data_IF_417941433393
#
_entry.id   IF_417941433393
#
_cell.length_a   1.000
_cell.length_b   1.000
_cell.length_c   1.000
_cell.angle_alpha   90.00
_cell.angle_beta   90.00
_cell.angle_gamma   90.00
#
_symmetry.space_group_name_H-M   'P 1'
#
loop_
_entity.id
_entity.type
_entity.pdbx_description
1 polymer ?
#
# COMPACT_ATOMS: atom_id res chain seq x y z
N UNK A 1 -32.30 7.07 4.08
CA UNK A 1 -30.59 6.66 3.41
C UNK A 1 -30.34 5.34 3.50
N UNK A 2 -30.34 4.13 2.93
CA UNK A 2 -29.89 3.07 3.20
C UNK A 2 -28.49 3.10 2.74
N UNK A 3 -27.56 3.16 4.09
CA UNK A 3 -26.62 3.09 4.19
C UNK A 3 -25.82 1.53 3.36
N UNK A 4 -24.63 1.12 2.77
CA UNK A 4 -24.39 0.36 2.31
C UNK A 4 -24.32 -1.09 2.96
N UNK A 5 -24.13 -0.80 3.91
CA UNK A 5 -24.01 -1.89 5.33
C UNK A 5 -25.54 -2.28 5.49
N UNK A 6 -26.83 -2.07 4.27
CA UNK A 6 -27.87 -2.20 4.43
C UNK A 6 -28.07 -3.43 3.36
N UNK A 7 -26.81 -3.51 2.54
CA UNK A 7 -26.85 -4.56 1.62
C UNK A 7 -25.89 -5.70 1.54
N UNK A 8 -24.88 -5.52 2.66
CA UNK A 8 -23.74 -6.05 2.85
C UNK A 8 -23.67 -6.19 3.89
N UNK A 9 -23.30 -7.11 4.91
CA UNK A 9 -22.68 -7.03 6.53
C UNK A 9 -21.51 -6.43 6.08
N UNK A 10 -20.60 -6.61 5.56
CA UNK A 10 -19.34 -5.93 5.58
C UNK A 10 -18.64 -5.44 4.33
N UNK A 11 -18.98 -4.77 4.02
CA UNK A 11 -18.90 -3.89 2.66
C UNK A 11 -17.27 -3.12 2.77
N UNK A 12 -16.57 -3.03 1.96
CA UNK A 12 -15.30 -2.87 1.41
C UNK A 12 -15.43 -1.78 0.81
N UNK A 13 -14.31 -0.92 0.96
CA UNK A 13 -14.25 0.38 0.46
C UNK A 13 -12.41 0.54 -0.34
N UNK A 14 -13.23 0.03 -1.77
CA UNK A 14 -11.88 0.16 -2.98
C UNK A 14 -11.85 1.42 -3.62
N UNK A 15 -10.48 1.57 -3.04
CA UNK A 15 -9.82 3.38 -3.71
C UNK A 15 -9.09 2.53 -5.10
N UNK A 16 -9.09 3.20 -6.47
CA UNK A 16 -8.50 3.12 -7.85
C UNK A 16 -7.88 3.96 -8.02
N UNK A 17 -6.18 4.35 -8.40
CA UNK A 17 -5.70 4.82 -8.78
C UNK A 17 -5.54 5.02 -10.16
N UNK A 18 -6.47 5.89 -11.35
CA UNK A 18 -6.38 5.88 -12.19
C UNK A 18 -5.43 6.49 -13.48
N UNK A 19 -4.38 6.74 -12.31
CA UNK A 19 -2.79 7.44 -12.88
C UNK A 19 -1.59 7.20 -11.86
N UNK A 20 -1.73 5.97 -11.74
CA UNK A 20 -0.26 5.16 -10.78
C UNK A 20 1.17 6.24 -10.99
N UNK A 21 1.19 6.75 -10.66
CA UNK A 21 2.97 7.24 -10.29
C UNK A 21 3.61 6.25 -9.81
N UNK A 22 3.71 5.07 -9.36
CA UNK A 22 4.22 4.27 -8.49
C UNK A 22 3.81 2.83 -9.30
N UNK A 23 5.16 1.82 -9.15
CA UNK A 23 4.74 0.79 -10.07
C UNK A 23 4.22 0.19 -8.60
N UNK A 24 3.59 -0.49 -8.99
CA UNK A 24 2.55 -1.52 -8.05
C UNK A 24 0.93 -1.85 -7.94
N UNK A 25 0.21 -2.42 -7.18
CA UNK A 25 -1.15 -2.71 -7.78
C UNK A 25 -1.50 -0.93 -7.36
N UNK A 26 -2.41 -0.14 -8.53
CA UNK A 26 -3.53 0.83 -8.37
C UNK A 26 -4.44 0.86 -7.68
N UNK A 27 -4.53 -0.55 -6.71
CA UNK A 27 -5.80 -0.14 -5.89
C UNK A 27 -5.57 -0.51 -4.07
N UNK A 28 -6.29 0.43 -3.43
CA UNK A 28 -5.89 0.18 -2.06
C UNK A 28 -7.47 -0.57 -1.44
N UNK A 29 -7.51 -0.81 -0.68
CA UNK A 29 -8.74 -1.38 -0.10
C UNK A 29 -9.23 -1.43 1.61
N UNK A 30 -9.89 -1.13 1.99
CA UNK A 30 -10.20 -0.49 3.63
C UNK A 30 -11.87 -1.51 3.58
N UNK A 31 -11.87 -1.99 5.20
CA UNK A 31 -12.97 -1.83 5.85
C UNK A 31 -13.11 -1.66 6.77
N UNK A 32 -14.68 -1.03 7.20
CA UNK A 32 -14.98 -0.44 8.43
C UNK A 32 -14.86 -1.33 9.75
N UNK A 33 -14.11 -0.51 10.55
CA UNK A 33 -13.88 -1.23 11.81
C UNK A 33 -14.46 0.00 12.85
N UNK A 34 -15.24 -0.39 14.14
CA UNK A 34 -15.54 0.19 15.20
C UNK A 34 -14.24 0.12 16.17
N UNK A 35 -12.77 0.99 15.90
CA UNK A 35 -12.28 0.99 17.35
C UNK A 35 -12.59 1.82 18.84
N UNK A 36 -12.44 0.99 19.55
CA UNK A 36 -12.81 1.87 21.60
C UNK A 36 -11.19 1.90 21.47
N UNK A 37 -11.52 3.57 21.32
CA UNK A 37 -10.14 3.82 22.45
C UNK A 37 -10.02 3.55 23.82
N UNK A 38 -9.04 3.23 24.45
CA UNK A 38 -8.47 2.96 26.06
C UNK A 38 -8.87 3.53 26.75
N UNK A 39 -8.85 4.91 26.53
CA UNK A 39 -9.65 6.06 27.40
C UNK A 39 -11.29 5.83 27.44
N UNK A 40 -11.95 5.24 28.40
CA UNK A 40 -12.94 5.07 28.60
C UNK A 40 -14.06 6.49 28.64
N UNK A 41 -13.59 7.41 27.98
CA UNK A 41 -14.68 8.60 27.83
C UNK A 41 -14.63 9.31 26.51
N UNK A 42 -13.89 8.31 25.23
CA UNK A 42 -14.11 8.93 23.72
C UNK A 42 -14.71 8.00 23.29
N UNK A 43 -15.88 7.94 22.73
CA UNK A 43 -17.12 7.50 21.83
C UNK A 43 -16.56 6.80 20.93
N UNK A 44 -16.89 5.69 20.96
CA UNK A 44 -16.33 4.85 19.57
C UNK A 44 -15.79 5.35 18.22
N UNK A 45 -15.10 5.02 17.41
CA UNK A 45 -15.17 6.03 15.89
C UNK A 45 -15.19 4.95 15.36
N UNK A 46 -15.43 5.28 14.00
CA UNK A 46 -15.13 4.11 12.80
C UNK A 46 -14.13 4.65 12.05
N UNK A 47 -13.39 3.63 12.04
CA UNK A 47 -11.86 3.74 11.21
C UNK A 47 -12.06 2.55 10.32
N UNK A 48 -11.07 2.95 8.99
CA UNK A 48 -10.99 2.51 8.19
C UNK A 48 -9.72 1.46 8.01
N UNK A 49 -9.52 0.25 8.22
CA UNK A 49 -8.74 -0.81 8.09
C UNK A 49 -7.93 -1.07 6.85
N UNK A 50 -6.81 -0.87 6.43
CA UNK A 50 -6.28 -1.70 5.76
C UNK A 50 -6.45 -2.70 5.27
N UNK A 51 -6.88 -3.39 4.25
CA UNK A 51 -6.70 -4.83 3.84
C UNK A 51 -5.78 -5.23 2.28
N UNK A 52 -5.20 -6.05 2.72
CA UNK A 52 -4.21 -6.66 1.69
C UNK A 52 -4.80 -7.02 0.71
N UNK A 53 -4.68 -6.23 -0.86
CA UNK A 53 -4.98 -6.89 -1.53
C UNK A 53 -4.51 -7.15 -2.94
N UNK A 54 -4.93 -8.23 -4.07
CA UNK A 54 -3.95 -9.08 -5.18
C UNK A 54 -4.86 -8.73 -6.55
N UNK A 55 -4.91 -8.61 -7.55
CA UNK A 55 -5.09 -8.26 -8.69
C UNK A 55 -4.65 -9.99 -9.53
N UNK A 56 -5.75 -10.84 -9.50
CA UNK A 56 -6.13 -12.00 -10.27
C UNK A 56 -6.98 -12.20 -11.52
N UNK A 57 -6.21 -12.79 -12.25
CA UNK A 57 -7.60 -12.79 -13.62
C UNK A 57 -7.90 -14.51 -13.89
N UNK A 58 -9.01 -14.51 -14.09
CA UNK A 58 -9.66 -15.67 -14.80
C UNK A 58 -9.00 -16.07 -16.14
N UNK A 59 -8.91 -17.22 -16.41
CA UNK A 59 -8.02 -18.06 -17.55
C UNK A 59 -8.79 -16.59 -19.48
N UNK A 60 -9.96 -16.47 -19.17
CA UNK A 60 -10.84 -15.56 -20.18
C UNK A 60 -10.60 -14.38 -20.35
N UNK A 61 -10.02 -13.84 -18.86
CA UNK A 61 -9.41 -12.49 -18.76
C UNK A 61 -8.09 -12.50 -19.29
N UNK A 62 -6.98 -13.42 -18.78
CA UNK A 62 -5.71 -13.48 -19.18
C UNK A 62 -5.24 -13.44 -20.39
N UNK A 63 -6.19 -13.94 -21.31
CA UNK A 63 -6.02 -14.28 -22.77
C UNK A 63 -6.13 -13.45 -23.56
N UNK A 64 -7.50 -12.49 -22.64
CA UNK A 64 -7.83 -11.26 -23.86
C UNK A 64 -7.05 -9.88 -23.12
N UNK A 65 -6.61 -9.97 -21.99
CA UNK A 65 -5.06 -9.16 -21.80
C UNK A 65 -3.81 -9.14 -22.31
N UNK A 66 -3.56 -10.53 -22.64
CA UNK A 66 -2.24 -11.09 -23.06
C UNK A 66 -2.33 -10.19 -24.67
N UNK A 67 -3.39 -10.52 -25.29
CA UNK A 67 -3.76 -10.29 -26.63
C UNK A 67 -3.71 -8.54 -26.94
N UNK A 68 -4.53 -7.93 -25.89
CA UNK A 68 -3.89 -6.76 -25.79
C UNK A 68 -2.79 -6.19 -25.89
N UNK A 69 -1.71 -6.88 -25.06
CA UNK A 69 -0.54 -6.44 -24.29
C UNK A 69 0.74 -6.71 -25.46
N UNK A 70 0.18 -7.84 -26.47
CA UNK A 70 1.15 -8.38 -27.69
C UNK A 70 1.67 -6.75 -28.67
N UNK A 71 0.63 -6.15 -28.78
CA UNK A 71 0.62 -4.98 -29.61
C UNK A 71 1.37 -3.80 -28.96
N UNK A 72 1.55 -4.05 -27.52
CA UNK A 72 2.13 -2.73 -26.40
C UNK A 72 3.68 -3.03 -26.37
N UNK A 73 4.15 -4.76 -26.30
CA UNK A 73 5.43 -4.77 -25.59
C UNK A 73 6.41 -5.13 -27.03
N UNK A 74 7.30 -4.48 -27.19
CA UNK A 74 8.94 -4.52 -27.78
C UNK A 74 9.54 -6.02 -27.28
N UNK A 75 9.64 -6.47 -28.33
CA UNK A 75 10.38 -8.18 -27.76
C UNK A 75 11.64 -8.26 -28.44
N UNK A 76 12.41 -7.19 -27.59
CA UNK A 76 14.04 -7.27 -27.38
C UNK A 76 14.30 -6.67 -26.59
N UNK A 77 14.78 -7.48 -25.33
CA UNK A 77 15.15 -6.89 -23.94
C UNK A 77 15.90 -8.41 -23.61
N UNK A 78 17.27 -7.94 -23.71
CA UNK A 78 18.28 -8.98 -23.46
C UNK A 78 17.81 -9.07 -21.93
N UNK A 79 18.16 -10.56 -21.42
CA UNK A 79 18.02 -10.65 -20.10
C UNK A 79 19.00 -9.90 -18.57
N UNK A 80 20.25 -9.33 -19.06
CA UNK A 80 21.03 -8.29 -18.36
C UNK A 80 19.99 -7.41 -18.83
N UNK A 81 19.84 -6.31 -19.38
CA UNK A 81 19.07 -5.31 -19.40
C UNK A 81 17.60 -5.28 -18.44
N UNK A 82 17.07 -6.51 -18.57
CA UNK A 82 15.69 -6.65 -17.77
C UNK A 82 16.25 -6.74 -16.39
N UNK A 83 17.71 -7.66 -15.87
CA UNK A 83 18.08 -7.68 -14.29
C UNK A 83 18.48 -5.81 -13.72
N UNK A 84 19.09 -5.40 -14.49
CA UNK A 84 19.51 -3.71 -14.09
C UNK A 84 18.62 -2.94 -14.35
N UNK A 85 17.18 -3.41 -14.85
CA UNK A 85 16.03 -2.00 -14.77
C UNK A 85 15.00 -2.83 -13.91
N UNK A 86 15.09 -4.40 -13.29
CA UNK A 86 14.50 -4.63 -12.43
C UNK A 86 14.95 -3.89 -11.08
N UNK A 87 16.68 -3.83 -10.79
CA UNK A 87 17.12 -3.34 -9.16
C UNK A 87 16.90 -2.06 -9.14
N UNK A 88 17.29 -0.99 -10.28
CA UNK A 88 16.48 0.18 -10.34
C UNK A 88 15.41 0.63 -9.99
N UNK A 89 14.28 -0.31 -10.71
CA UNK A 89 12.76 0.03 -10.46
C UNK A 89 12.70 -0.42 -8.76
N UNK A 90 12.99 -1.53 -8.25
CA UNK A 90 13.20 -1.85 -6.97
C UNK A 90 13.46 -0.27 -5.99
N UNK A 91 14.83 -0.08 -6.27
CA UNK A 91 15.28 1.21 -5.27
C UNK A 91 14.57 2.45 -5.90
N UNK A 92 14.03 2.78 -6.69
CA UNK A 92 12.96 3.73 -7.00
C UNK A 92 11.50 3.59 -5.84
N UNK A 93 11.31 2.52 -5.76
CA UNK A 93 10.59 1.76 -5.43
C UNK A 93 10.14 2.12 -3.75
N UNK A 94 11.98 1.79 -3.55
CA UNK A 94 12.44 1.71 -1.84
C UNK A 94 12.30 3.04 -1.62
N UNK A 95 12.86 4.04 -2.34
CA UNK A 95 13.15 5.68 -2.07
C UNK A 95 11.09 6.79 -1.88
N UNK A 96 10.98 5.97 -2.81
CA UNK A 96 9.03 6.53 -2.61
C UNK A 96 8.61 6.17 -1.08
N UNK A 97 8.66 4.46 -0.82
CA UNK A 97 8.37 4.33 0.33
C UNK A 97 9.00 4.82 1.74
N UNK A 98 10.20 5.12 1.41
CA UNK A 98 11.14 5.90 2.68
C UNK A 98 10.75 7.18 2.83
N UNK A 99 10.19 7.90 1.60
CA UNK A 99 9.83 9.46 1.32
C UNK A 99 8.12 9.33 2.07
N UNK A 100 7.65 7.99 1.58
CA UNK A 100 6.03 8.23 2.33
C UNK A 100 6.20 8.05 4.38
N UNK A 101 7.23 7.14 4.03
CA UNK A 101 7.17 6.62 5.82
C UNK A 101 7.31 8.13 6.81
N UNK A 102 8.73 8.86 6.27
CA UNK A 102 9.17 10.29 6.29
C UNK A 102 8.33 11.46 6.62
N UNK A 103 7.22 11.50 5.69
CA UNK A 103 5.95 12.47 5.66
C UNK A 103 5.08 12.03 7.00
N UNK A 104 5.11 11.14 7.49
CA UNK A 104 4.35 10.81 8.75
C UNK A 104 4.93 11.74 9.76
N UNK A 105 5.84 11.52 10.42
CA UNK A 105 6.35 12.51 11.50
C UNK A 105 6.79 13.79 11.18
N UNK A 106 6.46 14.51 9.70
CA UNK A 106 6.81 15.92 9.32
C UNK A 106 5.47 15.93 9.52
N UNK A 107 4.54 15.60 9.19
CA UNK A 107 3.06 15.89 9.80
C UNK A 107 2.63 15.85 11.10
N UNK A 108 2.85 15.04 12.10
CA UNK A 108 3.00 14.73 13.28
C UNK A 108 3.70 16.40 14.29
N UNK A 109 4.87 16.40 13.62
CA UNK A 109 5.81 17.53 13.96
C UNK A 109 4.80 19.14 13.72
N UNK A 110 4.55 18.48 12.26
CA UNK A 110 3.66 20.08 12.17
C UNK A 110 2.65 20.65 12.62
N UNK A 111 1.82 19.31 13.79
CA UNK A 111 0.94 19.17 14.44
C UNK A 111 -0.69 19.04 13.52
N UNK A 112 -0.76 18.77 12.95
CA UNK A 112 -1.90 18.15 11.21
C UNK A 112 -2.36 16.78 11.69
N UNK A 113 -1.67 15.82 12.37
CA UNK A 113 -1.94 14.50 12.47
C UNK A 113 -1.59 14.18 13.84
N UNK A 114 -2.25 13.54 15.26
CA UNK A 114 -2.14 12.96 16.09
C UNK A 114 -1.00 12.01 16.26
N UNK A 115 -0.75 11.66 17.04
CA UNK A 115 0.90 10.76 17.79
C UNK A 115 0.14 9.47 17.23
N UNK A 116 0.05 8.53 16.31
CA UNK A 116 -0.21 6.84 16.73
C UNK A 116 1.16 6.45 16.83
N UNK A 117 0.81 5.32 18.31
CA UNK A 117 2.08 4.77 18.78
C UNK A 117 2.36 3.52 18.16
N UNK A 118 1.24 2.60 17.56
CA UNK A 118 1.51 1.78 16.75
C UNK A 118 2.55 2.26 15.43
N UNK A 119 2.41 3.42 15.12
CA UNK A 119 3.64 3.52 13.89
C UNK A 119 4.50 3.24 14.51
N UNK A 120 4.43 4.32 15.56
CA UNK A 120 6.26 4.62 16.46
C UNK A 120 6.64 2.45 16.64
N UNK A 121 5.75 2.11 16.94
CA UNK A 121 6.65 0.73 17.12
C UNK A 121 7.25 0.17 16.36
N UNK A 122 6.32 0.26 15.08
CA UNK A 122 6.67 -0.65 13.80
C UNK A 122 7.55 0.20 13.30
N UNK A 123 7.92 1.82 13.13
CA UNK A 123 9.25 2.18 13.33
C UNK A 123 10.32 2.18 13.94
N UNK A 124 10.19 1.48 15.39
CA UNK A 124 11.60 1.15 15.76
C UNK A 124 11.63 -0.02 15.57
N UNK A 125 10.94 -1.00 15.20
CA UNK A 125 11.13 -2.80 15.05
C UNK A 125 11.90 -2.23 14.00
N UNK A 126 11.62 -1.50 12.91
CA UNK A 126 12.15 -1.49 11.42
C UNK A 126 13.88 -1.35 11.77
N UNK A 127 13.87 -0.07 12.49
CA UNK A 127 15.24 0.34 12.90
C UNK A 127 16.10 -0.57 13.62
N UNK A 128 15.47 -1.58 14.88
CA UNK A 128 16.10 -2.59 15.08
C UNK A 128 16.45 -3.78 14.99
N UNK A 129 15.87 -3.75 13.50
CA UNK A 129 15.95 -4.98 12.70
C UNK A 129 17.04 -4.95 11.17
N UNK A 130 17.19 -3.39 11.41
CA UNK A 130 18.40 -3.26 10.61
C UNK A 130 19.77 -3.77 10.64
N UNK A 131 19.94 -4.59 9.38
CA UNK A 131 21.39 -5.38 9.91
C UNK A 131 22.80 -4.51 10.17
N UNK A 132 23.33 -4.84 10.96
CA UNK A 132 24.53 -4.57 11.56
C UNK A 132 25.73 -4.35 10.55
N UNK A 133 25.92 -3.57 9.46
CA UNK A 133 27.16 -3.91 8.36
C UNK A 133 28.20 -3.57 9.11
N UNK A 134 28.67 -3.64 10.62
CA UNK A 134 29.58 -3.10 11.23
C UNK A 134 30.27 -4.59 11.66
N UNK A 135 29.79 -6.03 11.51
CA UNK A 135 30.47 -7.19 12.21
C UNK A 135 31.44 -7.24 11.30
N UNK A 136 32.54 -6.72 11.27
CA UNK A 136 33.90 -7.03 10.88
C UNK A 136 34.59 -8.42 11.10
#
# INVERSE_FOLDING_TARGET
MATYFSYVPTPVLVIIDIHPKERGIPTKSYYAVEEVKENATQKSQKVFVHVPSEIVAREVEEIGVEHLLRDAKDTTISTLGTEVTGKLAALKVLDGRLTEIRSYPDLVIDGKLPLNHEILYHLQNVFNLLPNLNVS
#
